data_IF_869554280704
#
_entry.id   IF_869554280704
#
_cell.length_a   1.000
_cell.length_b   1.000
_cell.length_c   1.000
_cell.angle_alpha   90.00
_cell.angle_beta   90.00
_cell.angle_gamma   90.00
#
_symmetry.space_group_name_H-M   'P 1'
#
loop_
_entity.id
_entity.type
_entity.pdbx_description
1 polymer ?
#
# COMPACT_ATOMS: atom_id res chain seq x y z
N UNK A 1 6.78 -14.07 2.55
CA UNK A 1 7.81 -13.48 1.45
C UNK A 1 7.56 -12.48 0.63
N UNK A 2 6.61 -12.55 -0.09
CA UNK A 2 6.03 -10.82 -0.61
C UNK A 2 6.05 -9.76 0.33
N UNK A 3 5.04 -9.61 1.01
CA UNK A 3 5.54 -8.32 1.97
C UNK A 3 7.44 -8.53 2.51
N UNK A 4 7.63 -9.21 3.67
CA UNK A 4 9.08 -9.51 3.54
C UNK A 4 10.11 -8.93 2.70
N UNK A 5 9.85 -9.90 1.70
CA UNK A 5 11.22 -9.53 0.43
C UNK A 5 11.32 -9.03 -0.42
N UNK A 6 9.83 -8.95 -0.61
CA UNK A 6 9.44 -8.03 -2.06
C UNK A 6 9.25 -5.73 -1.23
N UNK A 7 8.82 -6.03 -0.23
CA UNK A 7 8.43 -4.62 0.52
C UNK A 7 9.15 -4.53 1.57
N UNK A 8 9.97 -5.78 2.17
CA UNK A 8 11.01 -4.61 3.08
C UNK A 8 10.15 -5.21 5.02
N UNK A 9 8.84 -5.31 4.74
CA UNK A 9 7.74 -5.14 5.97
C UNK A 9 8.89 -6.50 7.24
N UNK A 10 8.61 -5.58 8.26
CA UNK A 10 9.79 -6.25 9.25
C UNK A 10 8.32 -7.49 9.61
N UNK A 11 8.12 -8.50 10.77
CA UNK A 11 7.24 -9.29 10.82
C UNK A 11 7.88 -10.44 12.33
N UNK A 12 6.81 -10.37 13.39
CA UNK A 12 6.68 -11.94 14.06
C UNK A 12 6.00 -12.75 13.91
N UNK A 13 6.16 -14.19 14.20
CA UNK A 13 5.46 -14.70 13.96
C UNK A 13 4.25 -15.27 15.14
N UNK A 14 3.49 -15.10 15.41
CA UNK A 14 2.22 -15.60 16.37
C UNK A 14 2.44 -16.75 16.75
N UNK A 15 3.10 -18.13 16.17
CA UNK A 15 2.84 -19.05 16.11
C UNK A 15 2.07 -19.87 15.02
N UNK A 16 2.61 -21.21 14.17
CA UNK A 16 2.11 -22.16 13.32
C UNK A 16 2.15 -21.20 12.00
N UNK A 17 2.78 -20.12 11.95
CA UNK A 17 3.03 -19.61 10.61
C UNK A 17 2.52 -18.21 10.28
N UNK A 18 1.25 -18.13 11.73
CA UNK A 18 0.48 -16.44 11.41
C UNK A 18 1.42 -15.42 11.86
N UNK A 19 2.06 -14.87 10.11
CA UNK A 19 2.97 -13.97 10.39
C UNK A 19 1.73 -12.61 10.58
N UNK A 20 2.68 -11.66 11.67
CA UNK A 20 2.36 -10.12 12.01
C UNK A 20 3.58 -9.04 10.98
N UNK A 21 3.04 -8.21 10.39
CA UNK A 21 3.62 -7.85 9.64
C UNK A 21 3.68 -6.31 10.41
N UNK A 22 5.08 -5.44 10.84
CA UNK A 22 5.18 -4.10 11.19
C UNK A 22 5.00 -3.05 9.85
N UNK A 23 4.31 -2.44 10.33
CA UNK A 23 3.97 -1.42 9.16
C UNK A 23 4.65 0.14 9.37
N UNK A 24 5.01 1.04 8.36
CA UNK A 24 4.94 2.68 8.71
C UNK A 24 4.02 3.33 9.93
N UNK A 25 4.55 4.38 9.98
CA UNK A 25 3.23 5.11 10.30
C UNK A 25 2.06 4.84 9.32
N UNK A 26 0.63 4.27 9.57
CA UNK A 26 -0.27 4.23 8.91
C UNK A 26 -1.22 5.65 9.44
N UNK A 27 -2.42 6.00 8.57
CA UNK A 27 -3.59 6.64 8.61
C UNK A 27 -4.73 6.11 8.64
N UNK A 28 -5.82 6.42 8.58
CA UNK A 28 -7.46 5.48 8.98
C UNK A 28 -7.76 6.59 7.74
N UNK A 29 -8.28 7.26 6.81
CA UNK A 29 -9.20 7.76 6.40
C UNK A 29 -10.88 7.38 6.26
N UNK A 30 -12.01 8.12 6.66
CA UNK A 30 -14.06 7.93 6.75
C UNK A 30 -14.40 8.52 5.29
N UNK A 31 -14.41 7.57 4.69
CA UNK A 31 -15.44 8.21 3.48
C UNK A 31 -16.71 8.59 3.90
N UNK A 32 -17.23 9.57 4.04
CA UNK A 32 -18.39 10.14 3.90
C UNK A 32 -19.57 9.67 2.81
N UNK A 33 -19.64 8.06 3.20
CA UNK A 33 -20.57 7.59 2.34
C UNK A 33 -21.50 7.04 2.76
N UNK A 34 -22.84 7.70 1.82
CA UNK A 34 -24.54 7.11 2.31
C UNK A 34 -24.94 5.32 2.23
N UNK A 35 -24.06 5.06 1.07
CA UNK A 35 -24.36 3.49 0.91
C UNK A 35 -23.37 2.53 1.53
N UNK A 36 -21.89 2.82 1.90
CA UNK A 36 -21.47 2.36 3.53
C UNK A 36 -20.83 1.15 2.52
N UNK A 37 -20.25 -0.10 3.53
CA UNK A 37 -20.19 -1.36 3.41
C UNK A 37 -19.03 -1.48 2.68
N UNK A 38 -17.85 -1.02 2.53
CA UNK A 38 -16.50 -1.35 1.59
C UNK A 38 -15.66 -0.27 2.73
N UNK A 39 -14.80 -1.23 3.26
CA UNK A 39 -13.41 -1.36 3.50
C UNK A 39 -11.66 -1.14 3.14
N UNK A 40 -10.95 -0.34 2.32
CA UNK A 40 -10.14 -0.74 1.63
C UNK A 40 -8.75 -0.29 2.36
N UNK A 41 -7.26 -0.70 2.07
CA UNK A 41 -6.11 -0.98 2.23
C UNK A 41 -5.32 -0.49 1.05
N UNK A 42 -4.48 0.67 1.54
CA UNK A 42 -3.64 0.89 0.36
C UNK A 42 -1.99 1.22 1.16
N UNK A 43 -1.03 0.92 0.13
CA UNK A 43 0.12 1.42 0.77
C UNK A 43 0.53 2.80 0.42
N UNK A 44 0.99 3.65 1.00
CA UNK A 44 1.69 5.11 0.81
C UNK A 44 2.67 4.86 -0.17
N UNK A 45 2.88 5.74 -1.01
CA UNK A 45 4.36 6.07 -1.25
C UNK A 45 4.76 7.87 -1.60
N UNK A 46 5.68 8.20 -1.71
CA UNK A 46 6.84 9.31 -1.79
C UNK A 46 6.49 9.58 -3.65
N UNK A 47 6.56 8.36 -4.05
CA UNK A 47 6.33 8.57 -5.82
C UNK A 47 6.27 7.97 -5.88
N UNK A 48 5.03 7.93 -7.11
CA UNK A 48 4.28 6.61 -7.35
C UNK A 48 4.98 5.73 -8.82
N UNK A 49 5.86 6.67 -9.22
CA UNK A 49 6.32 6.06 -10.60
C UNK A 49 7.46 5.68 -10.26
N UNK A 50 8.35 6.23 -9.56
CA UNK A 50 9.87 5.49 -8.48
C UNK A 50 9.27 4.09 -8.03
N UNK A 51 7.95 3.86 -7.18
CA UNK A 51 7.19 2.97 -6.44
C UNK A 51 7.47 1.64 -7.83
N UNK A 52 6.62 1.89 -8.83
CA UNK A 52 6.22 1.10 -9.60
C UNK A 52 7.04 0.39 -10.68
N UNK A 53 7.97 1.59 -10.97
CA UNK A 53 9.51 1.22 -11.30
C UNK A 53 10.20 -0.18 -10.96
N UNK A 54 10.16 0.56 -9.08
CA UNK A 54 11.07 -0.86 -8.46
C UNK A 54 10.12 -1.90 -7.79
N UNK A 55 9.22 -2.20 -8.25
CA UNK A 55 8.05 -2.85 -8.09
C UNK A 55 8.15 -3.81 -9.66
N UNK A 56 8.53 -3.27 -10.65
CA UNK A 56 8.23 -3.69 -12.03
C UNK A 56 9.60 -4.19 -11.85
N UNK A 57 10.83 -4.25 -11.07
CA UNK A 57 12.38 -4.56 -11.34
C UNK A 57 12.34 -6.12 -10.55
N UNK A 58 11.36 -6.24 -9.72
CA UNK A 58 10.93 -7.10 -8.82
C UNK A 58 9.59 -7.74 -9.10
N UNK A 59 9.24 -7.78 -10.50
CA UNK A 59 8.72 -8.89 -11.29
C UNK A 59 7.46 -8.39 -10.91
N UNK A 60 6.67 -7.53 -10.01
CA UNK A 60 5.50 -7.42 -9.41
C UNK A 60 4.96 -7.04 -10.87
N UNK A 61 4.03 -7.55 -10.68
CA UNK A 61 2.49 -7.22 -12.31
C UNK A 61 1.98 -5.81 -11.18
N UNK A 62 1.83 -4.47 -12.64
CA UNK A 62 0.70 -3.82 -12.32
C UNK A 62 -0.48 -4.00 -12.57
N UNK A 63 -1.17 -3.71 -12.30
CA UNK A 63 -2.79 -4.52 -12.99
C UNK A 63 -3.54 -3.28 -13.57
N UNK A 64 -3.51 -2.48 -12.51
CA UNK A 64 -3.93 -0.69 -13.00
C UNK A 64 -2.77 0.06 -12.92
N UNK A 65 -2.89 0.56 -14.17
CA UNK A 65 -1.90 1.78 -14.21
C UNK A 65 -2.32 3.35 -13.45
N UNK A 66 -1.45 3.82 -13.53
CA UNK A 66 -1.93 5.45 -12.33
C UNK A 66 -3.03 6.58 -13.26
N UNK A 67 -4.08 6.18 -11.95
CA UNK A 67 -5.36 7.11 -12.05
C UNK A 67 -5.19 7.89 -10.94
N UNK A 68 -5.32 9.68 -11.37
CA UNK A 68 -5.47 10.80 -10.64
C UNK A 68 -6.98 10.39 -9.40
N UNK A 69 -7.21 10.28 -8.89
CA UNK A 69 -8.34 10.11 -8.00
C UNK A 69 -8.50 11.48 -7.38
N UNK A 70 -7.79 12.51 -7.48
CA UNK A 70 -8.32 13.49 -6.96
C UNK A 70 -7.45 13.88 -5.69
N UNK A 71 -7.63 13.06 -4.72
CA UNK A 71 -6.87 13.24 -3.25
C UNK A 71 -5.47 12.36 -3.53
N UNK A 72 -5.44 11.40 -4.56
CA UNK A 72 -3.93 10.90 -4.49
C UNK A 72 -3.54 10.62 -6.28
N UNK A 73 -2.52 9.80 -6.70
CA UNK A 73 -2.16 9.17 -7.84
C UNK A 73 -2.28 7.67 -7.31
N UNK A 74 -3.05 6.99 -7.63
CA UNK A 74 -3.16 5.52 -7.48
C UNK A 74 -2.85 4.47 -8.44
N UNK A 75 -2.29 3.54 -8.11
CA UNK A 75 -2.06 2.41 -8.77
C UNK A 75 -2.75 0.88 -8.29
N UNK A 76 -2.62 -0.49 -8.88
CA UNK A 76 -3.30 -1.46 -8.35
C UNK A 76 -2.03 -2.30 -8.83
N UNK A 77 -1.49 -3.07 -7.45
CA UNK A 77 -1.08 -4.40 -8.19
C UNK A 77 -0.99 -5.65 -7.52
N UNK A 78 -0.66 -6.56 -8.63
CA UNK A 78 -0.98 -8.18 -7.95
C UNK A 78 -0.08 -8.78 -7.24
N UNK A 79 -0.69 -9.42 -6.02
CA UNK A 79 -0.26 -10.01 -4.60
C UNK A 79 -0.31 -11.46 -5.44
N UNK A 80 1.02 -12.41 -5.00
CA UNK A 80 1.16 -13.62 -5.06
C UNK A 80 0.03 -14.52 -5.14
N UNK A 81 -0.80 -14.15 -4.01
CA UNK A 81 -2.39 -14.66 -4.03
C UNK A 81 -3.46 -14.32 -4.84
N UNK A 82 -3.33 -13.43 -5.99
CA UNK A 82 -4.00 -12.84 -7.09
C UNK A 82 -4.91 -11.64 -6.65
N UNK A 83 -5.23 -11.80 -5.00
CA UNK A 83 -5.98 -10.30 -4.64
C UNK A 83 -5.13 -8.84 -5.09
N UNK A 84 -5.42 -8.24 -4.89
CA UNK A 84 -4.71 -6.64 -5.58
C UNK A 84 -4.55 -5.58 -4.56
N UNK A 85 -3.75 -4.83 -4.64
CA UNK A 85 -2.77 -4.39 -3.80
C UNK A 85 -2.68 -2.63 -3.96
N UNK A 86 -3.84 -1.92 -3.54
CA UNK A 86 -3.34 0.21 -4.31
C UNK A 86 -2.43 0.19 -3.44
N UNK A 87 -1.41 1.28 -4.49
CA UNK A 87 -0.51 1.86 -4.14
C UNK A 87 -0.59 3.30 -4.72
N UNK A 88 -0.39 4.60 -3.74
CA UNK A 88 -0.91 5.66 -4.14
C UNK A 88 0.30 6.74 -3.09
N UNK A 89 0.00 7.52 -3.93
CA UNK A 89 0.94 8.87 -3.46
C UNK A 89 -0.45 10.28 -3.17
N UNK A 90 -0.12 10.43 -2.03
CA UNK A 90 -0.72 11.44 -1.22
C UNK A 90 -0.84 12.49 -1.97
N UNK A 91 -2.10 13.32 -2.42
CA UNK A 91 -1.97 14.45 -2.36
C UNK A 91 -2.64 15.83 -2.03
N UNK A 92 -3.18 15.13 -0.75
CA UNK A 92 -3.92 15.94 0.58
C UNK A 92 -2.94 16.04 1.60
N UNK A 93 -2.93 16.49 2.77
CA UNK A 93 -2.39 16.77 3.69
C UNK A 93 -2.66 14.99 4.59
N UNK A 94 -1.40 14.98 5.30
CA UNK A 94 -1.39 13.71 6.14
C UNK A 94 -1.36 13.54 7.21
N UNK A 95 -1.81 12.95 7.68
CA UNK A 95 -1.75 12.70 9.20
C UNK A 95 -1.14 12.21 10.28
N UNK A 96 0.12 11.13 9.41
CA UNK A 96 1.01 10.79 9.58
C UNK A 96 2.56 11.78 9.57
N UNK A 97 3.06 11.82 10.90
CA UNK A 97 4.18 12.93 11.16
C UNK A 97 5.25 11.78 10.33
N UNK A 98 6.09 12.56 9.53
CA UNK A 98 7.18 12.10 8.93
C UNK A 98 7.97 11.29 10.25
N UNK A 99 8.31 10.01 10.25
CA UNK A 99 9.49 9.44 11.00
C UNK A 99 10.24 10.54 10.84
N UNK A 100 10.89 11.01 12.45
CA UNK A 100 12.03 11.68 12.48
C UNK A 100 13.40 10.38 12.30
N UNK A 101 14.35 10.70 11.58
CA UNK A 101 15.72 9.90 11.17
C UNK A 101 16.03 9.51 12.28
#
# INVERSE_FOLDING_TARGET
KFLSDVLGLASVDAGEGWLIFALPPSEIAVHPDKKGGYAELYFMCRDIKSTLAALRRKRVKVVHDISDQGWGLLASVALPSGAELGIYEPRHPTAIRKARK
#
